data_IF_193468927363
#
_entry.id   IF_193468927363
#
_cell.length_a   1.000
_cell.length_b   1.000
_cell.length_c   1.000
_cell.angle_alpha   90.00
_cell.angle_beta   90.00
_cell.angle_gamma   90.00
#
_symmetry.space_group_name_H-M   'P 1'
#
loop_
_entity.id
_entity.type
_entity.pdbx_description
1 polymer ?
#
# COMPACT_ATOMS: atom_id res chain seq x y z
N UNK A 1 -2.38 3.37 -9.28
CA UNK A 1 -3.54 3.60 -8.52
C UNK A 1 -2.92 3.17 -6.95
N UNK A 2 -1.74 2.76 -6.75
CA UNK A 2 -1.42 2.37 -5.66
C UNK A 2 -1.09 3.93 -4.69
N UNK A 3 -0.52 4.59 -5.36
CA UNK A 3 -0.15 5.90 -4.98
C UNK A 3 -1.13 6.83 -4.24
N UNK A 4 -2.50 6.36 -4.51
CA UNK A 4 -3.72 7.47 -4.18
C UNK A 4 -4.34 6.65 -2.51
N UNK A 5 -3.79 5.41 -2.41
CA UNK A 5 -4.76 4.44 -1.52
C UNK A 5 -4.42 4.66 -0.31
N UNK A 6 -3.29 5.44 0.25
CA UNK A 6 -3.02 5.65 1.70
C UNK A 6 -3.72 6.87 2.21
N UNK A 7 -4.57 7.19 1.45
CA UNK A 7 -5.40 8.30 2.19
C UNK A 7 -6.91 7.73 3.18
N UNK A 8 -7.19 6.39 2.79
CA UNK A 8 -8.32 5.79 3.53
C UNK A 8 -7.38 5.34 4.60
N UNK A 9 -6.03 4.47 4.57
CA UNK A 9 -5.63 4.20 5.56
C UNK A 9 -5.16 5.16 7.22
N UNK A 10 -5.29 6.05 6.23
CA UNK A 10 -4.86 7.32 7.29
C UNK A 10 -5.92 7.80 8.54
N UNK A 11 -7.26 7.25 8.00
CA UNK A 11 -8.65 7.45 8.85
C UNK A 11 -8.29 6.47 9.56
N UNK A 12 -8.16 5.23 8.98
CA UNK A 12 -8.39 4.65 10.23
C UNK A 12 -7.72 4.80 11.62
N UNK A 13 -6.84 5.76 11.63
CA UNK A 13 -6.37 6.33 12.52
C UNK A 13 -6.34 7.40 13.26
N UNK A 14 -7.31 8.03 12.69
CA UNK A 14 -7.85 9.79 13.17
C UNK A 14 -7.84 9.73 14.82
N UNK A 15 -8.66 8.38 15.31
CA UNK A 15 -8.83 8.20 17.14
C UNK A 15 -7.65 8.31 17.13
N UNK A 16 -6.29 7.72 17.34
CA UNK A 16 -4.81 7.93 17.62
C UNK A 16 -4.29 9.47 17.39
N UNK A 17 -4.78 9.93 16.65
CA UNK A 17 -4.16 11.14 15.89
C UNK A 17 -4.12 12.39 16.74
N UNK A 18 -3.08 13.55 17.06
CA UNK A 18 -3.44 14.44 18.09
C UNK A 18 -4.93 15.54 16.92
N UNK A 19 -5.18 16.28 18.03
CA UNK A 19 -6.26 17.15 17.35
C UNK A 19 -5.81 18.05 16.19
N UNK A 20 -6.65 18.51 14.95
CA UNK A 20 -6.44 19.17 13.82
C UNK A 20 -4.89 18.75 12.81
N UNK A 21 -4.18 17.49 13.38
CA UNK A 21 -3.44 16.82 12.64
C UNK A 21 -3.98 16.23 11.18
N UNK A 22 -5.67 15.49 11.44
CA UNK A 22 -5.73 14.43 10.23
C UNK A 22 -6.32 15.77 8.75
N UNK A 23 -6.29 16.97 8.99
CA UNK A 23 -6.17 17.97 7.66
C UNK A 23 -4.76 17.80 7.00
N UNK A 24 -3.70 18.01 8.00
CA UNK A 24 -2.74 18.52 7.65
C UNK A 24 -1.64 17.15 6.98
N UNK A 25 -2.35 15.78 7.34
CA UNK A 25 -1.60 14.86 6.83
C UNK A 25 -2.15 14.79 5.23
N UNK A 26 -3.76 14.68 5.27
CA UNK A 26 -4.25 14.97 3.90
C UNK A 26 -4.05 15.71 3.05
N UNK A 27 -3.75 17.28 3.07
CA UNK A 27 -2.62 18.12 2.74
C UNK A 27 -1.33 17.80 2.11
N UNK A 28 -0.65 17.19 3.42
CA UNK A 28 1.15 16.92 3.05
C UNK A 28 0.78 15.51 1.82
N UNK A 29 0.39 14.69 1.92
CA UNK A 29 -0.01 13.66 1.51
C UNK A 29 -0.01 13.79 0.25
N UNK A 30 -1.24 14.90 -0.27
CA UNK A 30 -1.66 15.07 -1.41
C UNK A 30 -0.89 15.97 -2.21
N UNK A 31 0.11 16.72 -2.19
CA UNK A 31 1.07 17.58 -2.08
C UNK A 31 2.39 16.91 -2.41
N UNK A 32 2.56 15.79 -1.78
CA UNK A 32 3.43 14.58 -2.05
C UNK A 32 2.80 13.44 -3.50
N UNK A 33 2.18 13.35 -3.46
CA UNK A 33 1.87 12.13 -4.69
C UNK A 33 1.27 13.41 -5.80
N UNK A 34 1.04 14.50 -5.79
CA UNK A 34 0.82 15.65 -6.81
C UNK A 34 2.09 16.05 -7.66
N UNK A 35 3.28 15.88 -6.81
CA UNK A 35 4.67 16.08 -6.94
C UNK A 35 5.29 15.01 -7.77
N UNK A 36 5.31 13.50 -6.86
CA UNK A 36 6.11 12.29 -6.96
C UNK A 36 5.52 11.89 -8.04
N UNK A 37 4.10 11.72 -8.48
CA UNK A 37 3.95 10.67 -9.46
C UNK A 37 4.23 11.88 -10.99
N UNK A 38 4.06 12.86 -11.01
CA UNK A 38 3.92 13.35 -12.18
C UNK A 38 5.58 13.29 -12.44
N UNK A 39 6.57 13.98 -11.34
CA UNK A 39 8.08 13.65 -11.60
C UNK A 39 9.01 12.30 -11.67
N UNK A 40 8.23 10.91 -11.40
CA UNK A 40 8.20 10.25 -12.15
C UNK A 40 7.84 9.37 -12.95
N UNK A 41 7.07 9.48 -13.16
CA UNK A 41 6.49 9.42 -15.02
C UNK A 41 7.25 10.57 -16.06
N UNK A 42 7.13 11.71 -16.03
CA UNK A 42 8.58 12.48 -16.59
C UNK A 42 10.05 11.86 -16.86
N UNK A 43 10.01 11.56 -15.67
CA UNK A 43 11.81 11.07 -15.92
C UNK A 43 11.49 9.66 -16.59
N UNK A 44 10.67 8.59 -16.61
CA UNK A 44 10.18 7.74 -17.13
C UNK A 44 10.16 7.58 -18.60
N UNK A 45 10.04 9.03 -19.21
CA UNK A 45 9.52 9.42 -20.40
C UNK A 45 10.89 9.91 -20.78
N UNK A 46 11.89 10.74 -20.05
CA UNK A 46 12.81 11.03 -20.10
C UNK A 46 13.85 9.97 -20.69
N UNK A 47 14.07 9.01 -19.90
CA UNK A 47 14.99 7.76 -19.73
C UNK A 47 14.90 6.69 -20.38
N UNK A 48 13.61 6.30 -20.64
CA UNK A 48 13.30 5.07 -21.79
C UNK A 48 12.22 5.50 -22.49
N UNK A 49 12.83 4.70 -23.79
CA UNK A 49 11.62 4.71 -25.11
C UNK A 49 10.21 4.09 -24.69
N UNK A 50 9.04 4.88 -25.17
CA UNK A 50 7.71 4.35 -24.90
C UNK A 50 7.80 3.14 -24.94
N UNK A 51 8.24 2.18 -26.70
CA UNK A 51 7.73 1.11 -26.71
C UNK A 51 8.60 -0.26 -25.60
N UNK A 52 9.44 0.15 -25.23
CA UNK A 52 10.23 -0.46 -23.89
C UNK A 52 9.58 -1.06 -23.02
N UNK A 53 8.47 0.72 -22.61
CA UNK A 53 7.81 0.82 -21.35
C UNK A 53 6.93 -0.48 -21.10
N UNK A 54 6.01 -0.15 -22.75
CA UNK A 54 4.72 -1.28 -22.56
C UNK A 54 5.12 -2.87 -22.43
N UNK A 55 6.05 -3.34 -23.63
CA UNK A 55 5.96 -4.54 -23.34
C UNK A 55 7.65 -5.85 -22.73
N UNK A 56 7.82 -5.18 -21.83
CA UNK A 56 9.49 -5.55 -21.01
C UNK A 56 9.43 -4.92 -19.53
N UNK A 57 8.99 -3.72 -19.45
CA UNK A 57 9.26 -3.41 -18.02
C UNK A 57 8.17 -2.59 -17.08
N UNK A 58 7.04 -3.42 -17.47
CA UNK A 58 5.85 -2.79 -16.63
C UNK A 58 5.91 -3.43 -15.16
N UNK A 59 6.66 -4.12 -14.69
CA UNK A 59 6.89 -4.29 -13.07
C UNK A 59 8.10 -3.67 -12.44
N UNK A 60 9.29 -3.86 -13.75
CA UNK A 60 10.44 -3.47 -12.79
C UNK A 60 10.86 -2.22 -13.38
N UNK A 61 10.11 -1.27 -14.07
CA UNK A 61 10.37 -0.11 -14.90
C UNK A 61 11.44 0.94 -13.51
N UNK A 62 11.43 0.75 -12.43
CA UNK A 62 11.95 1.94 -11.61
C UNK A 62 13.10 1.36 -11.63
N UNK A 63 13.14 0.10 -11.30
CA UNK A 63 14.80 -0.72 -11.01
C UNK A 63 15.47 -0.56 -12.19
N UNK A 64 15.00 -0.45 -13.37
CA UNK A 64 15.39 -0.38 -14.80
C UNK A 64 16.25 0.98 -15.05
N UNK A 65 14.83 2.12 -14.93
CA UNK A 65 15.33 3.38 -15.04
C UNK A 65 16.54 3.64 -13.49
N UNK A 66 16.57 3.19 -12.38
CA UNK A 66 17.24 3.44 -11.91
C UNK A 66 19.02 2.69 -12.53
N UNK A 67 18.62 1.44 -13.04
CA UNK A 67 20.63 1.34 -13.45
C UNK A 67 20.38 2.30 -15.19
N UNK A 68 19.47 2.68 -16.06
CA UNK A 68 19.98 3.66 -16.90
C UNK A 68 20.24 4.95 -16.41
N UNK A 69 20.04 5.14 -15.12
CA UNK A 69 20.45 6.95 -14.96
C UNK A 69 21.55 6.69 -14.02
N UNK A 70 21.34 5.62 -13.24
CA UNK A 70 22.69 6.07 -12.14
C UNK A 70 23.11 4.50 -11.45
N UNK A 71 23.12 3.27 -12.59
CA UNK A 71 23.83 2.35 -12.17
C UNK A 71 23.06 1.09 -11.85
N UNK A 72 24.03 0.22 -11.67
CA UNK A 72 23.30 -1.10 -10.97
C UNK A 72 23.45 -0.76 -10.03
N UNK A 73 23.85 -0.07 -9.02
CA UNK A 73 24.03 0.16 -7.44
C UNK A 73 22.31 0.79 -7.34
N UNK A 74 22.13 1.54 -7.83
CA UNK A 74 20.95 2.28 -7.91
C UNK A 74 19.41 1.25 -7.82
N UNK A 75 19.42 0.61 -8.98
CA UNK A 75 18.63 -0.57 -9.20
C UNK A 75 18.39 -1.74 -8.15
N UNK A 76 19.67 -1.52 -7.33
CA UNK A 76 19.39 -2.69 -6.06
C UNK A 76 18.89 -2.12 -5.23
N UNK A 77 19.19 -0.53 -4.61
CA UNK A 77 18.24 0.27 -3.96
C UNK A 77 17.32 0.06 -3.88
N UNK A 78 16.61 0.94 -5.19
CA UNK A 78 15.37 1.20 -5.61
C UNK A 78 14.47 -0.36 -5.49
N UNK A 79 15.20 -1.51 -5.36
CA UNK A 79 14.64 -2.66 -5.36
C UNK A 79 14.15 -3.63 -4.31
N UNK A 80 15.22 -3.29 -3.32
CA UNK A 80 15.22 -3.46 -1.92
C UNK A 80 14.19 -2.54 -1.19
N UNK A 81 13.96 -1.58 -1.17
CA UNK A 81 13.01 -0.51 -1.02
C UNK A 81 11.60 -0.62 -1.86
N UNK A 82 11.46 -1.12 -2.82
CA UNK A 82 9.99 -2.02 -3.35
C UNK A 82 9.45 -2.93 -2.23
N UNK A 83 10.31 -3.99 -2.28
CA UNK A 83 10.12 -5.03 -1.05
C UNK A 83 9.64 -4.69 0.17
N UNK A 84 10.16 -3.90 0.90
CA UNK A 84 10.50 -3.00 1.97
C UNK A 84 9.08 -2.43 2.08
N UNK A 85 8.67 -1.32 0.86
CA UNK A 85 7.48 -0.60 0.90
C UNK A 85 6.29 -1.51 0.61
N UNK A 86 6.24 -2.52 -0.10
CA UNK A 86 5.00 -3.29 -0.62
C UNK A 86 4.92 -4.46 0.46
N UNK A 87 6.06 -4.57 1.46
CA UNK A 87 5.75 -5.34 2.56
C UNK A 87 4.94 -5.12 3.72
N UNK A 88 5.60 -3.88 3.54
CA UNK A 88 5.01 -2.67 4.96
C UNK A 88 3.12 -2.46 4.54
N UNK A 89 2.74 -2.28 3.16
CA UNK A 89 1.85 -1.69 2.55
C UNK A 89 0.89 -2.95 3.03
N UNK A 90 0.94 -4.55 2.57
CA UNK A 90 0.43 -5.67 3.32
C UNK A 90 -0.03 -6.01 4.43
N UNK A 91 0.96 -5.57 5.03
CA UNK A 91 1.05 -5.84 6.86
C UNK A 91 0.25 -4.65 7.22
N UNK A 92 -0.10 -3.50 6.84
CA UNK A 92 -0.96 -2.62 7.11
C UNK A 92 -2.32 -3.00 6.79
N UNK A 93 -2.45 -3.69 5.77
CA UNK A 93 -3.91 -3.70 5.31
C UNK A 93 -4.21 -4.88 5.76
N UNK A 94 -3.53 -6.08 6.24
CA UNK A 94 -4.02 -7.02 7.60
C UNK A 94 -4.50 -6.49 8.63
N UNK A 95 -4.13 -5.62 9.77
CA UNK A 95 -4.43 -4.90 10.22
C UNK A 95 -5.62 -3.93 10.24
N UNK A 96 -5.47 -3.29 9.08
CA UNK A 96 -6.64 -2.57 8.37
C UNK A 96 -7.85 -3.14 8.29
N UNK A 97 -8.16 -4.40 7.47
CA UNK A 97 -9.28 -5.28 7.39
C UNK A 97 -10.18 -5.74 8.47
N UNK A 98 -8.77 -6.54 9.29
CA UNK A 98 -8.97 -7.27 10.81
C UNK A 98 -10.23 -6.28 11.67
N UNK A 99 -9.49 -5.19 11.63
CA UNK A 99 -10.43 -3.65 12.55
C UNK A 99 -11.83 -3.61 11.38
N UNK A 100 -12.18 -3.23 10.19
CA UNK A 100 -12.79 -3.06 9.82
C UNK A 100 -13.95 -4.45 9.94
N UNK A 101 -13.76 -5.57 9.67
CA UNK A 101 -14.26 -7.07 9.45
C UNK A 101 -14.61 -6.99 10.74
N UNK A 102 -14.09 -6.63 12.28
CA UNK A 102 -14.06 -6.97 13.62
C UNK A 102 -15.39 -5.80 13.71
N UNK A 103 -15.54 -4.59 13.37
CA UNK A 103 -16.10 -3.37 13.49
C UNK A 103 -17.80 -4.12 12.77
N UNK A 104 -17.44 -4.02 11.58
CA UNK A 104 -18.56 -4.54 10.86
C UNK A 104 -19.91 -6.01 11.16
N UNK A 105 -19.18 -6.86 12.37
CA UNK A 105 -19.73 -7.72 12.57
C UNK A 105 -19.89 -7.62 13.82
N UNK A 106 -20.04 -6.63 14.67
CA UNK A 106 -20.30 -6.63 15.90
C UNK A 106 -21.47 -5.23 15.64
N UNK A 107 -21.40 -4.40 14.26
CA UNK A 107 -22.54 -4.34 13.79
C UNK A 107 -23.66 -4.45 13.53
N UNK A 108 -23.55 -6.32 13.24
CA UNK A 108 -24.56 -7.54 12.91
C UNK A 108 -24.53 -7.39 11.05
N UNK A 109 -23.73 -6.56 10.41
CA UNK A 109 -23.46 -6.74 9.10
C UNK A 109 -22.78 -7.62 8.57
N UNK A 110 -21.93 -8.76 9.19
CA UNK A 110 -20.95 -9.89 9.10
C UNK A 110 -21.44 -10.71 10.10
N UNK A 111 -21.33 -12.51 9.55
CA UNK A 111 -21.62 -13.50 10.82
C UNK A 111 -20.77 -13.71 11.57
N UNK A 112 -21.55 -13.55 13.05
CA UNK A 112 -20.69 -13.57 13.63
C UNK A 112 -20.03 -14.49 14.43
N UNK A 113 -19.97 -16.00 13.25
CA UNK A 113 -18.33 -16.58 13.16
C UNK A 113 -17.26 -16.04 12.84
N UNK A 114 -17.15 -14.99 12.63
CA UNK A 114 -15.81 -14.14 11.70
C UNK A 114 -15.08 -13.44 13.09
N UNK A 115 -15.94 -13.53 14.19
CA UNK A 115 -15.26 -12.89 15.74
C UNK A 115 -14.49 -13.98 16.43
N UNK A 116 -14.44 -15.08 16.19
CA UNK A 116 -14.48 -15.89 17.01
C UNK A 116 -12.62 -15.64 17.07
N UNK A 117 -12.10 -15.09 18.28
CA UNK A 117 -10.68 -15.03 18.81
C UNK A 117 -10.21 -16.49 19.69
N UNK A 118 -8.85 -16.72 19.01
CA UNK A 118 -8.02 -17.56 19.62
C UNK A 118 -7.50 -17.14 21.14
N UNK A 119 -7.15 -18.05 21.77
CA UNK A 119 -6.88 -17.99 23.07
C UNK A 119 -5.81 -16.39 23.48
N UNK A 120 -5.03 -15.71 22.64
CA UNK A 120 -4.24 -15.15 22.37
C UNK A 120 -5.08 -12.89 21.96
N UNK A 121 -7.03 -13.50 21.86
CA UNK A 121 -7.43 -12.24 21.79
C UNK A 121 -7.57 -12.13 20.16
N UNK A 122 -6.59 -12.74 19.36
CA UNK A 122 -6.91 -12.30 18.09
C UNK A 122 -8.09 -13.44 16.95
N UNK A 123 -8.64 -12.50 16.62
CA UNK A 123 -9.84 -13.28 15.44
C UNK A 123 -9.29 -13.88 13.98
N UNK A 124 -8.63 -15.07 14.00
CA UNK A 124 -8.13 -15.65 13.40
C UNK A 124 -8.53 -16.43 12.05
N UNK A 125 -9.79 -15.89 12.31
CA UNK A 125 -11.04 -16.32 11.25
C UNK A 125 -10.96 -15.57 10.10
N UNK A 126 -10.62 -14.24 10.25
CA UNK A 126 -10.81 -12.70 9.58
C UNK A 126 -9.65 -13.07 8.69
N UNK A 127 -8.59 -13.17 9.57
CA UNK A 127 -7.20 -13.48 8.64
C UNK A 127 -6.90 -13.78 7.91
N UNK A 128 -7.48 -15.47 7.86
CA UNK A 128 -7.94 -16.16 7.56
C UNK A 128 -8.36 -16.28 6.41
N UNK A 129 -9.67 -15.90 6.42
CA UNK A 129 -10.68 -15.51 4.95
C UNK A 129 -9.82 -14.17 4.20
N UNK A 130 -9.18 -13.32 4.84
CA UNK A 130 -8.44 -12.08 3.67
C UNK A 130 -7.30 -12.58 2.93
N UNK A 131 -6.67 -14.25 3.82
CA UNK A 131 -5.51 -14.60 3.27
C UNK A 131 -5.84 -15.48 1.89
N UNK A 132 -7.04 -16.33 2.22
CA UNK A 132 -7.83 -16.64 1.42
C UNK A 132 -8.35 -16.45 -0.14
N UNK A 133 -8.80 -14.65 0.41
CA UNK A 133 -9.10 -13.96 -0.32
C UNK A 133 -8.26 -13.13 -1.15
N UNK A 134 -6.86 -13.18 -0.57
CA UNK A 134 -6.04 -12.41 -1.41
C UNK A 134 -4.94 -13.26 -2.03
N UNK A 135 -5.14 -14.56 -1.66
CA UNK A 135 -4.32 -15.74 -2.92
C UNK A 135 -5.11 -16.08 -3.95
N UNK A 136 -6.92 -16.14 -3.79
CA UNK A 136 -7.58 -16.36 -4.75
C UNK A 136 -7.39 -15.58 -6.06
N UNK A 137 -6.70 -13.76 -6.27
CA UNK A 137 -6.82 -12.92 -6.75
C UNK A 137 -5.27 -13.16 -7.77
#
# INVERSE_FOLDING_TARGET
>A
MLGSSGFESSANFVEEQAEGVFPKTLRNMWLAVTVLNPGMAILALALVPIPEVRDEYQNTLLSHMGDTAGGTWLAWLISFDAILVLSGATLTSYVGVTGLVQRMTLDRCLPKVLLRESRRGTPYRIIISFFILSVSV
#
